data_IF_342876382920
#
_entry.id   IF_342876382920
#
_cell.length_a   1.000
_cell.length_b   1.000
_cell.length_c   1.000
_cell.angle_alpha   90.00
_cell.angle_beta   90.00
_cell.angle_gamma   90.00
#
_symmetry.space_group_name_H-M   'P 1'
#
loop_
_entity.id
_entity.type
_entity.pdbx_description
1 polymer ?
#
# COMPACT_ATOMS: atom_id res chain seq x y z
N UNK A 1 8.81 -12.28 -1.94
CA UNK A 1 7.61 -11.68 -1.54
C UNK A 1 8.04 -10.52 -1.32
N UNK A 2 7.05 -9.27 -1.84
CA UNK A 2 7.17 -8.15 -1.57
C UNK A 2 6.64 -8.04 -0.07
N UNK A 3 7.43 -6.68 0.32
CA UNK A 3 7.05 -5.88 1.41
C UNK A 3 7.37 -4.66 1.21
N UNK A 4 6.58 -3.55 2.26
CA UNK A 4 6.53 -1.94 1.38
C UNK A 4 7.68 -1.66 3.01
N UNK A 5 8.68 -0.84 2.67
CA UNK A 5 9.53 -0.16 3.48
C UNK A 5 8.96 0.67 3.67
N UNK A 6 8.86 1.76 2.69
CA UNK A 6 8.26 2.67 3.01
C UNK A 6 7.60 3.60 2.12
N UNK A 7 6.73 4.70 2.45
CA UNK A 7 6.26 5.17 1.02
C UNK A 7 5.89 6.73 1.41
N UNK A 8 5.90 7.34 0.39
CA UNK A 8 5.95 9.06 0.28
C UNK A 8 4.68 9.34 -0.30
N UNK A 9 3.58 9.27 -0.15
CA UNK A 9 2.67 10.08 -0.97
C UNK A 9 2.97 11.67 -1.44
N UNK A 10 2.70 12.20 -2.74
CA UNK A 10 2.77 13.22 -3.03
C UNK A 10 1.57 14.01 -3.39
N UNK A 11 1.37 15.16 -3.08
CA UNK A 11 0.34 15.31 -3.50
C UNK A 11 -1.18 14.74 -3.93
N UNK A 12 -1.44 14.09 -2.47
CA UNK A 12 -2.46 12.84 -2.33
C UNK A 12 -3.63 14.13 -2.03
N UNK A 13 -5.20 13.36 -2.29
CA UNK A 13 -5.86 14.85 -2.57
C UNK A 13 -6.10 14.94 -0.64
N UNK A 14 -5.97 13.79 -0.26
CA UNK A 14 -6.52 13.69 1.46
C UNK A 14 -5.11 13.75 2.40
N UNK A 15 -4.23 12.34 1.65
CA UNK A 15 -2.99 12.42 2.67
C UNK A 15 -1.89 13.38 2.36
N UNK A 16 -2.30 14.35 1.53
CA UNK A 16 -0.91 14.97 1.37
C UNK A 16 0.53 14.68 0.51
N UNK A 17 1.53 15.06 1.78
CA UNK A 17 2.38 14.52 1.30
C UNK A 17 3.19 13.72 3.04
N UNK A 18 1.91 12.82 3.14
CA UNK A 18 2.27 12.09 3.83
C UNK A 18 3.73 10.86 3.45
N UNK A 19 4.22 10.68 4.42
CA UNK A 19 5.25 9.64 4.26
C UNK A 19 5.18 8.61 5.73
N UNK A 20 5.07 7.55 5.56
CA UNK A 20 4.97 6.24 6.33
C UNK A 20 6.32 5.43 6.19
N UNK A 21 7.31 5.24 7.22
CA UNK A 21 8.33 4.13 7.46
C UNK A 21 7.47 2.64 7.92
N UNK A 22 7.78 1.53 7.43
CA UNK A 22 7.35 0.53 7.85
C UNK A 22 8.56 -0.38 8.49
N UNK A 23 9.73 0.24 8.67
CA UNK A 23 10.77 -0.52 8.80
C UNK A 23 10.88 -0.83 10.38
N UNK A 24 11.34 -1.87 11.23
CA UNK A 24 11.87 -2.42 12.00
C UNK A 24 12.84 -1.37 12.70
N UNK A 25 13.07 -1.73 14.03
CA UNK A 25 14.79 -1.48 14.50
C UNK A 25 15.92 -1.66 13.55
N UNK A 26 15.91 -3.03 12.58
CA UNK A 26 17.16 -3.36 12.23
C UNK A 26 16.90 -3.42 11.11
N UNK A 27 15.83 -1.77 10.63
CA UNK A 27 15.82 -1.58 8.98
C UNK A 27 15.54 -2.43 7.99
N UNK A 28 14.63 -3.60 8.64
CA UNK A 28 13.61 -4.62 7.61
C UNK A 28 12.11 -4.32 7.95
N UNK A 29 11.80 -4.53 6.67
CA UNK A 29 10.24 -4.04 6.29
C UNK A 29 9.52 -5.13 7.59
N UNK A 30 8.98 -4.58 8.17
CA UNK A 30 7.78 -5.27 8.96
C UNK A 30 7.35 -6.06 8.56
N UNK A 31 6.79 -7.44 9.26
CA UNK A 31 5.96 -8.29 8.49
C UNK A 31 4.22 -7.89 8.60
N UNK A 32 4.06 -7.41 9.62
CA UNK A 32 2.89 -6.53 10.23
C UNK A 32 2.37 -5.45 10.48
N UNK A 33 1.49 -4.75 9.86
CA UNK A 33 1.49 -3.28 10.97
C UNK A 33 0.01 -3.19 10.76
N UNK A 34 0.01 -2.52 12.03
CA UNK A 34 -1.35 -1.91 12.61
C UNK A 34 -1.89 -0.78 12.29
N UNK A 35 -3.11 -0.22 12.06
CA UNK A 35 -3.07 1.47 12.19
C UNK A 35 -4.68 1.13 13.69
N UNK A 36 -4.20 2.05 14.35
CA UNK A 36 -5.05 2.37 15.41
C UNK A 36 -5.43 3.60 15.38
N UNK A 37 -6.39 3.94 15.93
CA UNK A 37 -6.86 5.18 16.44
C UNK A 37 -8.31 5.27 16.10
N UNK A 38 -8.91 6.75 16.28
CA UNK A 38 -10.37 6.89 16.24
C UNK A 38 -10.92 7.06 14.67
N UNK A 39 -12.13 7.25 14.51
CA UNK A 39 -12.70 7.00 13.43
C UNK A 39 -12.03 8.73 12.93
N UNK A 40 -12.16 8.56 11.42
CA UNK A 40 -12.47 9.61 11.10
C UNK A 40 -10.46 10.18 10.76
N UNK A 41 -9.10 9.39 11.24
CA UNK A 41 -8.41 9.67 11.35
C UNK A 41 -7.42 9.75 10.12
N UNK A 42 -8.00 8.99 9.00
CA UNK A 42 -7.43 8.24 7.85
C UNK A 42 -6.90 7.16 8.04
N UNK A 43 -7.34 6.41 8.61
CA UNK A 43 -6.86 5.06 8.73
C UNK A 43 -7.09 3.79 7.31
N UNK A 44 -8.91 4.23 6.68
CA UNK A 44 -8.94 4.04 5.86
C UNK A 44 -8.72 4.02 4.70
N UNK A 45 -7.99 5.62 4.41
CA UNK A 45 -7.65 6.07 3.46
C UNK A 45 -6.45 5.76 3.13
N UNK A 46 -5.54 5.46 4.40
CA UNK A 46 -4.45 5.19 4.14
C UNK A 46 -4.07 3.43 3.52
N UNK A 47 -5.24 3.08 3.98
CA UNK A 47 -5.24 1.15 3.86
C UNK A 47 -5.94 1.34 2.27
N UNK A 48 -6.83 2.04 1.53
CA UNK A 48 -7.30 2.25 0.36
C UNK A 48 -6.05 2.62 -0.67
N UNK A 49 -5.56 3.69 -0.16
CA UNK A 49 -4.14 4.14 -1.41
C UNK A 49 -3.11 3.28 -1.32
N UNK A 50 -2.66 2.82 -0.11
CA UNK A 50 -1.98 1.18 0.12
C UNK A 50 -1.99 -0.10 -0.92
N UNK A 51 -3.25 -0.48 -0.85
CA UNK A 51 -3.79 -1.17 -2.12
C UNK A 51 -4.00 -0.88 -3.13
N UNK A 52 -3.87 0.32 -3.45
CA UNK A 52 -3.89 0.58 -5.25
C UNK A 52 -2.54 0.97 -5.34
N UNK A 53 -1.72 1.46 -4.61
CA UNK A 53 -0.33 1.29 -4.72
C UNK A 53 0.77 -0.06 -5.39
N UNK A 54 -0.11 -1.10 -4.42
CA UNK A 54 0.69 -2.49 -4.50
C UNK A 54 -0.55 -3.20 -5.37
N UNK A 55 -1.50 -2.71 -5.86
CA UNK A 55 -2.07 -3.28 -6.77
C UNK A 55 -1.62 -2.47 -8.67
N UNK A 56 -0.67 -1.47 -8.34
CA UNK A 56 -0.14 -0.82 -9.40
C UNK A 56 -1.25 0.05 -10.48
N UNK A 57 -1.97 0.53 -9.87
CA UNK A 57 -3.46 1.14 -9.74
C UNK A 57 -4.00 3.03 -9.26
N UNK A 58 -2.58 3.17 -8.93
CA UNK A 58 -3.07 4.38 -8.01
C UNK A 58 -2.97 5.22 -9.41
N UNK A 59 -4.42 6.39 -8.54
CA UNK A 59 -5.02 7.36 -9.30
C UNK A 59 -4.40 8.78 -8.67
N UNK A 60 -3.61 8.58 -8.10
CA UNK A 60 -2.03 9.30 -7.38
C UNK A 60 -0.75 9.19 -7.84
N UNK A 61 -0.49 10.27 -6.94
CA UNK A 61 1.47 10.18 -7.16
C UNK A 61 2.13 9.75 -5.91
N UNK A 62 3.11 8.69 -6.11
CA UNK A 62 3.74 8.36 -4.69
C UNK A 62 4.99 7.74 -5.23
N UNK A 63 6.24 7.52 -4.02
CA UNK A 63 7.63 6.81 -4.09
C UNK A 63 7.29 5.35 -3.09
N UNK A 64 7.42 4.37 -3.72
CA UNK A 64 7.51 3.23 -2.84
C UNK A 64 8.75 2.56 -2.68
N UNK A 65 9.22 1.99 -1.78
CA UNK A 65 10.09 1.08 -1.57
C UNK A 65 9.84 0.02 -1.04
N UNK A 66 10.45 -0.97 -2.23
CA UNK A 66 10.00 -2.30 -1.57
C UNK A 66 10.92 -3.45 -1.04
N UNK A 67 11.12 -4.09 -0.31
CA UNK A 67 12.46 -5.39 -0.38
C UNK A 67 11.41 -6.68 -0.90
N UNK A 68 12.25 -7.16 -1.60
CA UNK A 68 12.50 -8.27 -2.09
C UNK A 68 13.72 -9.24 -2.06
N UNK A 69 13.50 -10.09 -0.91
CA UNK A 69 14.76 -10.89 -0.42
C UNK A 69 15.60 -9.64 0.26
N UNK A 70 16.78 -9.96 -0.29
CA UNK A 70 17.61 -9.18 -0.09
C UNK A 70 17.96 -7.52 -0.54
N UNK A 71 16.78 -7.29 -1.35
CA UNK A 71 17.18 -6.53 -2.73
C UNK A 71 15.81 -5.53 -1.91
N UNK A 72 16.29 -4.02 -2.36
CA UNK A 72 15.37 -2.94 -2.21
C UNK A 72 14.94 -2.15 -3.70
N UNK A 73 13.76 -1.95 -4.03
CA UNK A 73 13.64 -1.88 -5.12
C UNK A 73 12.56 -0.57 -4.99
N UNK A 74 12.71 0.38 -5.69
CA UNK A 74 12.16 1.53 -5.63
C UNK A 74 11.24 2.02 -6.32
N UNK A 75 9.78 2.11 -6.59
CA UNK A 75 8.77 2.89 -7.75
C UNK A 75 8.16 4.08 -7.45
N UNK A 76 8.43 4.64 -8.41
CA UNK A 76 7.95 5.94 -8.61
C UNK A 76 7.02 5.82 -9.62
N UNK A 77 5.26 6.33 -8.92
CA UNK A 77 4.01 6.12 -9.61
C UNK A 77 4.00 7.61 -10.11
N UNK A 78 3.78 8.26 -11.11
CA UNK A 78 3.08 9.34 -11.53
C UNK A 78 2.78 9.16 -12.61
N UNK A 79 2.25 10.86 -13.13
CA UNK A 79 0.96 11.16 -14.23
C UNK A 79 1.35 11.94 -15.24
N UNK A 80 1.57 11.40 -16.67
CA UNK A 80 1.65 12.30 -17.54
C UNK A 80 0.15 12.62 -18.60
N UNK A 81 0.31 13.66 -18.08
CA UNK A 81 -1.19 14.19 -18.76
C UNK A 81 -0.70 15.07 -20.18
N UNK A 82 -1.10 14.32 -21.23
CA UNK A 82 -1.20 14.85 -22.41
C UNK A 82 -2.33 15.40 -23.37
N UNK A 83 -2.64 14.43 -24.01
CA UNK A 83 -4.33 13.99 -25.11
C UNK A 83 -4.69 13.46 -23.74
N UNK A 84 -4.17 12.19 -23.39
CA UNK A 84 -4.94 11.36 -22.48
C UNK A 84 -3.68 11.04 -21.38
N UNK A 85 -4.23 11.05 -20.13
CA UNK A 85 -3.87 10.75 -18.90
C UNK A 85 -3.14 9.88 -18.84
N UNK A 86 -1.89 9.21 -18.48
CA UNK A 86 -0.97 8.32 -18.83
C UNK A 86 -0.31 7.60 -17.26
N UNK A 87 -0.92 6.55 -16.95
CA UNK A 87 0.08 6.23 -15.84
C UNK A 87 1.86 6.06 -16.14
N UNK A 88 2.49 6.40 -15.32
CA UNK A 88 4.44 5.72 -15.88
C UNK A 88 4.67 5.06 -14.21
N UNK A 89 5.35 3.68 -14.09
CA UNK A 89 6.16 3.41 -13.15
C UNK A 89 7.25 3.62 -13.43
N UNK A 90 8.03 4.46 -12.60
CA UNK A 90 9.54 4.26 -13.06
C UNK A 90 10.06 3.28 -11.56
N UNK A 91 11.16 2.51 -12.37
CA UNK A 91 11.90 1.28 -11.46
C UNK A 91 13.16 1.53 -11.23
N UNK A 92 13.16 1.49 -9.77
CA UNK A 92 15.16 1.53 -9.99
C UNK A 92 15.70 0.50 -8.70
N UNK A 93 16.50 -0.12 -9.14
CA UNK A 93 17.09 -1.45 -8.57
C UNK A 93 18.84 -0.90 -8.44
N UNK A 94 18.96 -2.20 -7.94
CA UNK A 94 20.64 -2.26 -7.76
C UNK A 94 21.13 -2.21 -9.19
N UNK A 95 20.31 -2.71 -10.47
CA UNK A 95 20.93 -2.78 -11.61
C UNK A 95 20.36 -1.49 -12.75
N UNK A 96 19.53 -0.81 -12.10
CA UNK A 96 19.63 0.08 -12.66
C UNK A 96 18.16 1.31 -13.00
N UNK A 97 18.02 1.42 -13.73
CA UNK A 97 16.00 2.38 -13.58
C UNK A 97 15.84 1.92 -15.13
N UNK A 98 14.11 1.63 -15.15
CA UNK A 98 13.45 1.30 -16.33
C UNK A 98 12.17 2.22 -15.62
N UNK A 99 11.63 2.46 -16.88
CA UNK A 99 10.23 3.58 -17.28
C UNK A 99 9.32 2.35 -17.91
N UNK A 100 7.98 2.11 -17.14
CA UNK A 100 7.13 1.20 -17.97
C UNK A 100 5.85 1.84 -17.93
N UNK A 101 4.95 2.18 -19.04
CA UNK A 101 4.37 2.71 -19.01
C UNK A 101 3.04 1.98 -18.91
N UNK A 102 2.03 2.17 -18.26
CA UNK A 102 0.83 1.27 -17.40
C UNK A 102 1.11 0.75 -16.10
N UNK A 103 0.05 0.91 -15.09
CA UNK A 103 0.32 -0.23 -14.33
C UNK A 103 0.05 -1.79 -14.41
N UNK A 104 -1.09 -1.78 -15.80
CA UNK A 104 -0.67 -3.41 -16.31
C UNK A 104 0.60 -4.03 -16.43
N UNK A 105 1.45 -3.33 -16.65
CA UNK A 105 2.64 -3.87 -17.45
C UNK A 105 3.68 -4.00 -16.59
N UNK A 106 3.50 -2.61 -15.50
CA UNK A 106 4.46 -2.97 -14.76
C UNK A 106 4.13 -4.17 -13.46
N UNK A 107 2.92 -4.23 -13.52
CA UNK A 107 2.19 -5.44 -12.45
C UNK A 107 2.65 -6.74 -13.40
N UNK A 108 2.83 -7.07 -14.66
CA UNK A 108 3.11 -8.12 -15.12
C UNK A 108 4.90 -8.25 -14.66
N UNK A 109 5.46 -7.54 -14.83
CA UNK A 109 6.85 -7.17 -14.45
C UNK A 109 7.51 -7.53 -13.20
N UNK A 110 6.76 -6.68 -12.16
CA UNK A 110 6.69 -6.74 -10.78
C UNK A 110 5.15 -7.37 -10.26
N UNK A 111 5.11 -8.43 -10.09
CA UNK A 111 4.13 -9.01 -9.79
C UNK A 111 3.51 -9.23 -8.14
N UNK A 112 3.63 -7.65 -7.78
CA UNK A 112 3.22 -7.30 -6.17
C UNK A 112 1.81 -7.93 -5.76
N UNK A 113 1.73 -9.02 -5.50
CA UNK A 113 0.00 -9.34 -5.01
C UNK A 113 -0.24 -8.52 -3.55
N UNK A 114 -1.42 -8.19 -3.43
CA UNK A 114 -2.17 -7.63 -2.67
C UNK A 114 -3.94 -8.22 -2.45
N UNK A 115 -4.15 -8.56 -1.59
CA UNK A 115 -5.87 -8.76 -1.21
C UNK A 115 -6.32 -7.96 0.30
N UNK A 116 -7.31 -6.97 -0.77
CA UNK A 116 -7.84 -6.14 0.08
C UNK A 116 -9.22 -6.91 0.50
N UNK A 117 -9.43 -6.69 1.57
CA UNK A 117 -11.01 -7.20 2.72
C UNK A 117 -11.42 -6.61 3.52
N UNK A 118 -12.73 -6.00 2.76
CA UNK A 118 -13.24 -4.75 3.86
C UNK A 118 -14.01 -5.76 4.71
N UNK A 119 -13.67 -5.15 6.19
CA UNK A 119 -14.73 -5.72 7.31
C UNK A 119 -15.58 -4.31 7.52
N UNK A 120 -17.28 -4.69 7.33
CA UNK A 120 -18.41 -4.20 8.10
C UNK A 120 -18.19 -4.38 9.47
N UNK A 121 -17.47 -3.95 10.65
CA UNK A 121 -17.64 -4.09 11.76
C UNK A 121 -18.87 -3.37 12.85
N UNK A 122 -20.02 -4.33 12.45
CA UNK A 122 -21.25 -3.43 13.37
C UNK A 122 -20.37 -4.09 15.10
N UNK A 123 -20.32 -3.04 15.75
CA UNK A 123 -19.89 -3.16 16.89
C UNK A 123 -21.25 -2.66 17.91
N UNK A 124 -21.62 -4.12 18.89
CA UNK A 124 -22.43 -4.57 19.48
C UNK A 124 -21.45 -4.54 20.97
N UNK A 125 -21.74 -3.68 22.02
CA UNK A 125 -21.07 -3.29 22.98
C UNK A 125 -19.91 -4.02 23.57
N UNK A 126 -19.95 -5.27 23.68
CA UNK A 126 -19.50 -6.61 24.39
C UNK A 126 -18.78 -7.37 23.55
N UNK A 127 -18.64 -7.24 22.14
CA UNK A 127 -18.46 -8.61 21.25
C UNK A 127 -17.28 -8.12 20.14
N UNK A 128 -16.44 -6.84 20.45
CA UNK A 128 -15.39 -6.62 19.94
C UNK A 128 -14.49 -8.16 19.95
N UNK A 129 -14.38 -8.83 19.22
CA UNK A 129 -13.05 -10.19 19.09
C UNK A 129 -12.40 -9.80 17.39
N UNK A 130 -12.37 -8.84 16.80
CA UNK A 130 -12.24 -8.76 15.85
C UNK A 130 -11.04 -7.43 15.28
N UNK A 131 -9.79 -7.66 14.94
CA UNK A 131 -8.64 -6.41 14.70
C UNK A 131 -8.46 -6.47 13.44
N UNK A 132 -8.77 -5.42 13.34
CA UNK A 132 -8.16 -5.01 11.38
C UNK A 132 -6.63 -5.27 11.42
N UNK A 133 -6.03 -6.09 10.56
CA UNK A 133 -4.63 -6.17 9.99
C UNK A 133 -4.32 -5.93 8.49
N UNK A 134 -2.84 -5.56 8.38
CA UNK A 134 -2.82 -5.01 7.25
C UNK A 134 -1.46 -6.03 7.26
N UNK A 135 -0.92 -7.49 6.44
CA UNK A 135 0.23 -7.68 6.20
C UNK A 135 1.07 -7.17 5.33
N UNK A 136 1.90 -6.37 5.26
CA UNK A 136 2.90 -5.67 4.08
C UNK A 136 3.37 -6.40 3.06
N UNK A 137 2.83 -7.73 3.07
CA UNK A 137 3.81 -8.50 1.74
C UNK A 137 2.63 -8.35 0.96
N UNK A 138 1.82 -7.34 0.79
CA UNK A 138 0.43 -7.45 -0.26
C UNK A 138 -0.69 -8.30 0.05
N UNK A 139 -1.33 -8.82 1.15
CA UNK A 139 -2.05 -9.48 1.83
C UNK A 139 -2.68 -8.24 3.07
N UNK A 140 -4.14 -7.81 2.83
CA UNK A 140 -4.87 -7.35 4.12
C UNK A 140 -6.35 -8.12 4.24
N UNK A 141 -5.64 -8.21 5.41
CA UNK A 141 -6.72 -9.19 6.01
C UNK A 141 -7.95 -8.23 6.72
N UNK A 142 -9.40 -8.86 6.98
CA UNK A 142 -10.58 -8.51 8.25
C UNK A 142 -11.00 -9.59 8.59
N UNK A 143 -11.49 -9.34 9.76
CA UNK A 143 -12.40 -10.59 10.08
C UNK A 143 -14.00 -9.62 10.35
N UNK A 144 -15.05 -10.37 10.30
CA UNK A 144 -16.23 -10.00 10.96
C UNK A 144 -16.21 -9.71 12.22
N UNK A 145 -16.52 -9.37 12.77
CA UNK A 145 -17.31 -8.98 14.27
C UNK A 145 -18.23 -10.33 14.71
N UNK A 146 -17.75 -10.67 15.72
CA UNK A 146 -18.63 -12.06 15.93
C UNK A 146 -20.19 -11.75 16.76
N UNK A 147 -20.52 -10.51 16.73
CA UNK A 147 -21.85 -9.97 17.27
C UNK A 147 -22.65 -10.48 15.64
N UNK A 148 -21.94 -10.47 14.53
CA UNK A 148 -22.79 -10.91 13.40
C UNK A 148 -22.68 -12.62 13.36
N UNK A 149 -22.06 -13.17 13.94
CA UNK A 149 -22.25 -14.74 14.01
C UNK A 149 -23.93 -14.99 14.88
#
# INVERSE_FOLDING_TARGET
MYKIRKVEFLNHPILENLSLDFCDANGYAADTVIFAGENGVGKSTILNALYDLTSQRPNFEANVEYEFGEQTIHLKYYWKKFNISQLYVVVEDGAGSEQIAGGDAAREKYPIHAIFSDVDINFHSNNLTSVTSLTLDGKKESRRSSDNL
#
